data_IF_029607462064
#
_entry.id   IF_029607462064
#
_cell.length_a   1.000
_cell.length_b   1.000
_cell.length_c   1.000
_cell.angle_alpha   90.00
_cell.angle_beta   90.00
_cell.angle_gamma   90.00
#
_symmetry.space_group_name_H-M   'P 1'
#
loop_
_entity.id
_entity.type
_entity.pdbx_description
1 polymer ?
#
# COMPACT_ATOMS: atom_id res chain seq x y z
N UNK A 1 51.55 -23.93 10.34
CA UNK A 1 50.92 -23.39 9.33
C UNK A 1 49.79 -22.77 10.07
N UNK A 2 49.50 -21.28 10.12
CA UNK A 2 48.16 -20.85 10.13
C UNK A 2 47.32 -20.74 9.45
N UNK A 3 46.16 -21.26 9.97
CA UNK A 3 44.83 -20.80 9.07
C UNK A 3 44.67 -19.42 8.81
N UNK A 4 44.70 -18.17 8.34
CA UNK A 4 43.87 -17.17 8.61
C UNK A 4 42.31 -16.94 8.68
N UNK A 5 42.42 -16.54 10.75
CA UNK A 5 40.82 -16.39 10.60
C UNK A 5 40.33 -14.71 10.08
N UNK A 6 39.04 -15.83 9.53
CA UNK A 6 38.06 -14.53 8.63
C UNK A 6 37.45 -13.59 10.55
N UNK A 7 37.65 -12.45 9.88
CA UNK A 7 36.62 -11.82 10.84
C UNK A 7 35.64 -11.82 10.62
N UNK A 8 35.00 -12.53 11.80
CA UNK A 8 33.35 -12.91 11.06
C UNK A 8 32.66 -11.10 11.93
N UNK A 9 31.91 -10.84 10.18
CA UNK A 9 31.05 -9.99 10.49
C UNK A 9 30.09 -9.83 11.73
N UNK A 10 29.74 -8.60 12.33
CA UNK A 10 29.39 -8.18 13.28
C UNK A 10 27.53 -8.90 13.69
N UNK A 11 27.32 -9.60 12.76
CA UNK A 11 25.63 -10.15 13.10
C UNK A 11 25.91 -11.04 13.40
N UNK A 12 25.58 -10.84 15.20
CA UNK A 12 25.28 -10.93 16.73
C UNK A 12 24.23 -11.35 16.71
N UNK A 13 23.30 -12.52 15.45
CA UNK A 13 21.54 -12.45 15.72
C UNK A 13 21.80 -13.58 16.74
N UNK A 14 21.29 -13.30 17.97
CA UNK A 14 20.50 -14.00 18.54
C UNK A 14 19.18 -14.99 17.86
N UNK A 15 19.38 -16.19 17.94
CA UNK A 15 19.10 -17.05 17.21
C UNK A 15 17.49 -17.35 17.12
N UNK A 16 17.04 -16.72 18.51
CA UNK A 16 15.87 -16.71 18.60
C UNK A 16 15.11 -15.22 18.67
N UNK A 17 14.81 -14.62 18.24
CA UNK A 17 14.52 -13.24 18.01
C UNK A 17 13.18 -13.48 17.46
N UNK A 18 11.60 -12.69 17.63
CA UNK A 18 10.31 -12.72 17.04
C UNK A 18 10.81 -12.04 16.13
N UNK A 19 10.04 -12.27 14.44
CA UNK A 19 9.47 -11.60 13.82
C UNK A 19 9.19 -9.97 14.06
N UNK A 20 10.60 -8.98 14.37
CA UNK A 20 9.99 -7.76 14.49
C UNK A 20 9.96 -6.74 13.20
N UNK A 21 9.14 -5.86 13.77
CA UNK A 21 8.87 -4.49 12.68
C UNK A 21 10.62 -3.98 11.68
N UNK A 22 11.49 -3.71 12.79
CA UNK A 22 12.53 -3.85 12.12
C UNK A 22 13.28 -4.61 11.71
N UNK A 23 13.08 -6.35 11.82
CA UNK A 23 13.88 -7.07 10.68
C UNK A 23 13.16 -7.39 9.51
N UNK A 24 11.91 -6.71 9.30
CA UNK A 24 10.79 -6.78 8.10
C UNK A 24 11.88 -5.66 7.70
N UNK A 25 11.72 -4.30 8.31
CA UNK A 25 12.00 -3.37 7.48
C UNK A 25 13.56 -3.17 6.68
N UNK A 26 14.36 -3.75 7.55
CA UNK A 26 16.09 -4.05 7.32
C UNK A 26 16.14 -5.21 5.76
N UNK A 27 14.93 -6.24 5.67
CA UNK A 27 14.85 -6.83 5.10
C UNK A 27 13.92 -6.39 3.73
N UNK A 28 13.21 -5.21 3.89
CA UNK A 28 12.37 -4.88 2.24
C UNK A 28 13.50 -4.05 1.65
N UNK A 29 14.66 -2.81 3.03
CA UNK A 29 15.79 -2.29 2.05
C UNK A 29 16.99 -3.05 1.04
N UNK A 30 16.65 -4.26 1.91
CA UNK A 30 18.19 -5.16 1.54
C UNK A 30 17.50 -5.91 0.05
N UNK A 31 15.91 -6.26 -0.32
CA UNK A 31 15.11 -6.32 -1.24
C UNK A 31 15.07 -5.58 -2.12
N UNK A 32 15.25 -4.31 -2.05
CA UNK A 32 14.81 -3.01 -2.77
C UNK A 32 16.28 -2.60 -3.24
N UNK A 33 17.38 -3.10 -3.18
CA UNK A 33 18.93 -2.76 -3.26
C UNK A 33 19.06 -3.76 -4.28
N UNK A 34 19.55 -3.22 -5.94
CA UNK A 34 19.78 -4.49 -6.72
C UNK A 34 21.33 -5.00 -6.53
N UNK A 35 22.33 -4.07 -5.82
CA UNK A 35 23.33 -4.62 -5.52
C UNK A 35 23.61 -5.81 -4.63
N UNK A 36 22.37 -6.20 -3.92
CA UNK A 36 22.06 -7.63 -3.64
C UNK A 36 21.53 -9.28 -4.21
N UNK A 37 20.97 -8.53 -5.44
CA UNK A 37 20.63 -9.51 -6.62
C UNK A 37 21.34 -10.82 -7.01
N UNK A 38 21.35 -12.05 -6.75
CA UNK A 38 19.93 -12.22 -6.36
C UNK A 38 19.88 -12.59 -5.14
N UNK A 39 18.65 -12.71 -4.85
CA UNK A 39 18.13 -12.63 -3.16
C UNK A 39 17.58 -13.74 -3.40
N UNK A 40 17.25 -14.92 -1.94
CA UNK A 40 16.61 -15.85 -1.51
C UNK A 40 15.90 -15.53 -0.41
N UNK A 41 14.81 -15.18 0.18
CA UNK A 41 13.40 -15.20 1.42
C UNK A 41 13.49 -16.44 1.53
N UNK A 42 13.91 -16.89 2.97
CA UNK A 42 13.46 -18.31 3.48
C UNK A 42 13.43 -18.20 5.02
N UNK A 43 11.96 -18.83 5.34
CA UNK A 43 12.50 -19.04 6.90
C UNK A 43 12.05 -20.68 7.37
N UNK A 44 12.02 -20.98 8.52
CA UNK A 44 12.28 -22.22 8.90
C UNK A 44 11.02 -23.04 8.67
N UNK A 45 9.89 -22.66 8.62
CA UNK A 45 8.33 -23.60 8.16
C UNK A 45 8.28 -23.46 6.25
N UNK A 46 8.94 -21.83 5.92
CA UNK A 46 8.58 -21.48 4.71
C UNK A 46 7.46 -21.06 4.27
N UNK A 47 6.65 -20.66 5.99
CA UNK A 47 5.25 -20.10 5.43
C UNK A 47 5.14 -18.77 6.41
N UNK A 48 5.50 -18.90 7.62
CA UNK A 48 4.56 -17.73 8.12
C UNK A 48 5.60 -16.36 8.41
N UNK A 49 6.33 -16.68 8.57
CA UNK A 49 7.10 -15.29 8.40
C UNK A 49 7.66 -14.92 7.29
N UNK A 50 8.07 -15.84 6.15
CA UNK A 50 8.41 -15.41 4.80
C UNK A 50 6.91 -14.72 3.65
N UNK A 51 5.57 -15.28 4.76
CA UNK A 51 4.49 -14.78 4.00
C UNK A 51 3.99 -13.13 4.47
N UNK A 52 4.28 -13.05 5.52
CA UNK A 52 4.46 -11.98 6.72
C UNK A 52 5.08 -10.61 5.97
N UNK A 53 6.76 -11.04 5.50
CA UNK A 53 7.48 -10.61 4.96
C UNK A 53 6.83 -9.85 3.50
N UNK A 54 6.81 -11.20 2.64
CA UNK A 54 5.91 -10.75 1.23
C UNK A 54 4.79 -9.62 1.36
N UNK A 55 3.99 -10.11 2.17
CA UNK A 55 2.71 -9.19 2.35
C UNK A 55 3.05 -7.38 2.69
N UNK A 56 4.28 -7.23 3.90
CA UNK A 56 4.75 -6.13 4.13
C UNK A 56 5.07 -5.54 2.42
N UNK A 57 6.08 -6.41 1.99
CA UNK A 57 6.78 -5.90 0.53
C UNK A 57 5.15 -5.24 -0.32
N UNK A 58 4.36 -6.29 -0.18
CA UNK A 58 3.18 -5.75 -1.07
C UNK A 58 2.00 -4.55 -0.21
N UNK A 59 2.69 -4.47 0.51
CA UNK A 59 2.01 -3.61 1.02
C UNK A 59 2.95 -1.85 0.78
N UNK A 60 3.84 -2.12 0.73
CA UNK A 60 4.98 -1.14 0.14
C UNK A 60 4.64 -1.14 -1.22
N UNK A 61 4.50 -2.20 -1.81
CA UNK A 61 3.83 -1.86 -3.42
C UNK A 61 2.52 -1.13 -3.54
N UNK A 62 1.68 -0.83 -2.60
CA UNK A 62 0.28 -0.23 -2.88
C UNK A 62 -0.95 -1.04 -3.02
N UNK A 63 -0.07 -2.60 -2.79
CA UNK A 63 -1.30 -3.22 -2.89
C UNK A 63 -2.36 -2.90 -2.02
N UNK A 64 -3.65 -3.39 -2.41
CA UNK A 64 -5.21 -3.69 -1.84
C UNK A 64 -4.84 -4.62 -0.84
N UNK A 65 -5.11 -4.35 0.27
CA UNK A 65 -5.04 -5.24 1.69
C UNK A 65 -6.04 -6.75 1.32
N UNK A 66 -7.23 -6.30 0.66
CA UNK A 66 -7.73 -7.84 0.58
C UNK A 66 -6.97 -8.68 -0.40
N UNK A 67 -6.17 -8.45 -1.08
CA UNK A 67 -4.93 -8.62 -2.57
C UNK A 67 -4.15 -9.70 -1.82
N UNK A 68 -3.57 -9.24 -0.81
CA UNK A 68 -2.31 -9.51 -0.13
C UNK A 68 -3.28 -10.79 0.34
N UNK A 69 -4.06 -9.97 1.38
CA UNK A 69 -4.31 -11.69 2.70
C UNK A 69 -4.80 -12.65 2.01
N UNK A 70 -5.46 -12.71 0.65
CA UNK A 70 -5.68 -13.81 -0.33
C UNK A 70 -4.46 -14.26 -0.60
N UNK A 71 -3.56 -13.51 -0.93
CA UNK A 71 -2.22 -13.81 -1.52
C UNK A 71 -1.63 -15.12 -0.40
N UNK A 72 -1.26 -14.20 0.80
CA UNK A 72 -1.27 -14.85 2.21
C UNK A 72 -1.48 -16.55 2.50
N UNK A 73 -2.81 -16.15 2.45
CA UNK A 73 -3.47 -17.30 2.90
C UNK A 73 -3.51 -18.18 1.41
N UNK A 74 -3.34 -18.21 0.33
CA UNK A 74 -3.06 -19.67 -0.99
C UNK A 74 -1.50 -19.93 -0.65
N UNK A 75 -0.45 -18.99 0.09
CA UNK A 75 0.46 -19.83 0.35
C UNK A 75 0.70 -20.78 1.32
N UNK A 76 0.24 -19.97 2.48
CA UNK A 76 0.07 -20.39 3.74
C UNK A 76 -1.08 -21.74 4.81
N UNK A 77 -2.02 -21.82 3.55
CA UNK A 77 -3.24 -22.77 3.50
C UNK A 77 -4.05 -22.88 4.70
N UNK A 78 -4.31 -23.93 5.23
CA UNK A 78 -4.97 -24.50 6.17
C UNK A 78 -3.58 -23.99 7.55
N UNK A 79 -2.66 -23.71 7.31
CA UNK A 79 -1.20 -23.20 8.27
C UNK A 79 -1.56 -21.11 8.78
N UNK A 80 -2.72 -20.60 7.97
CA UNK A 80 -2.89 -19.26 7.87
C UNK A 80 -2.61 -19.16 9.34
N UNK A 81 -2.63 -17.82 10.02
CA UNK A 81 -2.33 -17.00 11.62
C UNK A 81 -2.62 -15.79 11.10
N UNK A 82 -3.85 -15.32 11.81
CA UNK A 82 -4.27 -14.01 12.07
C UNK A 82 -3.68 -13.06 12.61
N UNK A 83 -2.93 -12.92 13.54
CA UNK A 83 -1.60 -12.57 13.55
C UNK A 83 -0.55 -11.77 12.80
N UNK A 84 -0.67 -13.20 11.61
CA UNK A 84 0.48 -12.79 10.57
C UNK A 84 -0.35 -11.81 9.49
N UNK A 85 -1.62 -11.51 9.40
CA UNK A 85 -2.26 -11.19 8.85
C UNK A 85 -2.66 -9.59 9.13
N UNK A 86 -2.44 -9.50 11.16
CA UNK A 86 -2.78 -8.16 11.58
C UNK A 86 -0.99 -7.84 11.59
N UNK A 87 -0.41 -8.28 11.56
CA UNK A 87 0.62 -7.82 11.22
C UNK A 87 1.22 -7.07 9.88
N UNK A 88 0.59 -7.40 9.17
CA UNK A 88 0.61 -7.24 7.48
C UNK A 88 -0.15 -5.69 7.76
N UNK A 89 -1.32 -5.31 7.93
CA UNK A 89 -2.32 -4.53 8.22
C UNK A 89 -1.65 -3.57 8.76
N UNK A 90 -0.99 -3.82 9.96
CA UNK A 90 -0.47 -2.67 10.88
C UNK A 90 1.10 -1.62 10.81
N UNK A 91 1.52 -2.72 9.68
CA UNK A 91 2.89 -2.67 9.61
C UNK A 91 3.28 -1.14 8.89
N UNK A 92 3.34 -0.48 9.20
CA UNK A 92 3.99 1.33 8.88
C UNK A 92 5.11 1.22 7.78
N UNK A 93 4.63 1.33 6.66
CA UNK A 93 5.32 1.11 5.13
C UNK A 93 6.34 2.86 5.27
N UNK A 94 5.94 3.96 5.89
CA UNK A 94 6.51 4.93 5.91
C UNK A 94 8.05 5.10 6.77
N UNK A 95 8.03 4.35 7.58
CA UNK A 95 9.17 3.85 8.32
C UNK A 95 10.32 3.48 7.13
N UNK A 96 9.89 3.03 5.48
CA UNK A 96 11.42 2.46 5.00
C UNK A 96 11.98 3.55 4.10
N UNK A 97 13.61 3.23 4.48
CA UNK A 97 13.96 4.16 3.69
C UNK A 97 14.47 3.50 2.66
N UNK A 98 14.37 4.00 1.22
CA UNK A 98 14.50 3.27 -0.41
C UNK A 98 16.09 3.62 -0.39
N UNK A 99 16.71 2.36 -0.97
CA UNK A 99 18.19 2.83 -1.25
C UNK A 99 18.10 3.39 -2.27
N UNK A 100 19.64 3.65 -2.76
CA UNK A 100 20.21 4.46 -3.79
C UNK A 100 19.79 3.75 -5.31
N UNK A 101 19.88 2.05 -5.55
CA UNK A 101 19.98 1.30 -6.56
C UNK A 101 18.58 0.80 -6.15
N UNK A 102 17.53 1.09 -6.74
CA UNK A 102 16.35 0.56 -6.79
C UNK A 102 15.98 -0.34 -8.37
N UNK A 103 15.71 -1.15 -7.82
CA UNK A 103 15.17 -2.12 -8.93
C UNK A 103 14.23 -1.89 -10.13
N UNK A 104 14.30 -1.86 -11.75
CA UNK A 104 13.84 -1.59 -12.68
C UNK A 104 12.34 -1.81 -12.17
N UNK A 105 11.73 -2.77 -12.09
CA UNK A 105 10.39 -3.39 -11.93
C UNK A 105 9.75 -2.44 -10.38
N UNK A 106 10.49 -1.94 -9.62
CA UNK A 106 9.92 -0.89 -8.58
C UNK A 106 10.28 0.73 -9.38
N UNK A 107 10.70 0.88 -9.73
CA UNK A 107 10.52 2.29 -10.34
C UNK A 107 9.40 1.83 -11.60
N UNK A 108 9.39 1.08 -12.20
CA UNK A 108 8.60 0.98 -13.05
C UNK A 108 7.09 0.95 -12.22
N UNK A 109 6.65 0.33 -11.28
CA UNK A 109 5.63 0.14 -10.93
C UNK A 109 4.94 1.39 -9.98
N UNK A 110 5.90 2.04 -9.45
CA UNK A 110 5.79 3.45 -8.87
C UNK A 110 5.20 4.74 -9.72
N UNK A 111 5.91 4.69 -11.05
CA UNK A 111 5.51 5.56 -12.08
C UNK A 111 4.23 4.90 -12.58
N UNK A 112 3.91 3.60 -12.53
CA UNK A 112 2.17 3.74 -12.96
C UNK A 112 1.20 3.96 -11.84
N UNK A 113 2.14 3.65 -10.61
CA UNK A 113 0.79 3.69 -9.89
C UNK A 113 0.65 5.73 -9.45
N UNK A 114 2.00 6.38 -9.72
CA UNK A 114 1.61 7.52 -9.92
C UNK A 114 0.44 8.04 -10.97
N UNK A 115 0.82 7.76 -11.81
CA UNK A 115 0.02 7.48 -13.47
C UNK A 115 -1.76 7.76 -12.85
N UNK A 116 -1.93 6.52 -12.55
CA UNK A 116 -3.33 5.98 -11.85
C UNK A 116 -3.90 6.95 -10.52
N UNK A 117 -3.11 7.05 -10.01
CA UNK A 117 -3.61 8.34 -8.82
C UNK A 117 -3.87 9.87 -9.23
N UNK A 118 -2.91 9.64 -10.21
CA UNK A 118 -3.45 11.34 -11.27
C UNK A 118 -4.77 11.44 -12.05
N UNK A 119 -4.64 10.07 -12.68
CA UNK A 119 -6.02 10.21 -13.19
C UNK A 119 -7.05 9.99 -12.50
N UNK A 120 -7.03 9.47 -11.39
CA UNK A 120 -7.80 8.83 -10.38
C UNK A 120 -8.43 10.67 -9.78
N UNK A 121 -7.61 11.39 -9.34
CA UNK A 121 -8.02 12.91 -8.82
C UNK A 121 -8.44 13.37 -10.45
N UNK A 122 -8.09 13.22 -11.20
CA UNK A 122 -8.90 13.98 -12.25
C UNK A 122 -10.16 13.69 -12.30
N UNK A 123 -10.62 12.58 -12.67
CA UNK A 123 -11.73 11.92 -12.40
C UNK A 123 -12.61 12.48 -11.46
N UNK A 124 -12.60 12.37 -9.98
CA UNK A 124 -12.95 13.01 -8.84
C UNK A 124 -13.38 14.54 -8.94
N UNK A 125 -12.21 15.18 -9.17
CA UNK A 125 -12.38 16.71 -9.87
C UNK A 125 -13.49 16.46 -10.57
N UNK A 126 -13.82 16.10 -11.80
CA UNK A 126 -14.33 16.10 -13.11
C UNK A 126 -15.91 15.78 -12.23
N UNK A 127 -16.09 14.61 -11.16
CA UNK A 127 -17.52 14.31 -10.65
C UNK A 127 -17.29 15.13 -9.50
N UNK A 128 -16.91 15.85 -9.20
CA UNK A 128 -17.23 17.27 -8.10
C UNK A 128 -17.59 18.57 -8.82
N UNK A 129 -17.02 18.76 -10.04
CA UNK A 129 -17.68 19.86 -11.43
C UNK A 129 -18.68 18.86 -11.75
N UNK A 130 -19.04 18.16 -12.39
CA UNK A 130 -20.59 18.11 -12.50
C UNK A 130 -21.82 17.93 -11.38
N UNK A 131 -21.30 17.33 -10.11
CA UNK A 131 -22.05 17.60 -8.86
C UNK A 131 -22.47 19.32 -8.75
N UNK A 132 -21.50 19.69 -9.01
CA UNK A 132 -21.45 21.33 -8.25
C UNK A 132 -22.67 21.87 -9.37
N UNK A 133 -22.82 21.64 -10.82
CA UNK A 133 -23.16 22.22 -11.91
C UNK A 133 -23.88 22.12 -11.45
N UNK A 134 -25.04 20.73 -11.47
CA UNK A 134 -25.76 20.11 -11.04
C UNK A 134 -27.15 20.90 -10.11
N UNK A 135 -26.30 21.11 -9.16
CA UNK A 135 -26.72 21.61 -7.80
C UNK A 135 -26.86 23.13 -8.34
N UNK A 136 -26.09 23.58 -9.13
CA UNK A 136 -26.70 25.22 -9.53
C UNK A 136 -27.95 25.03 -10.12
N UNK A 137 -27.84 24.54 -11.17
CA UNK A 137 -29.34 24.06 -11.92
C UNK A 137 -30.92 23.86 -11.18
N UNK A 138 -30.53 22.78 -9.89
CA UNK A 138 -31.77 22.75 -9.11
C UNK A 138 -31.69 23.80 -8.49
N UNK A 139 -30.86 24.74 -7.93
CA UNK A 139 -31.27 25.88 -7.66
C UNK A 139 -31.99 27.23 -7.76
N UNK A 140 -31.17 27.05 -8.90
CA UNK A 140 -31.92 28.12 -10.25
C UNK A 140 -33.26 27.52 -10.92
N UNK A 141 -33.62 26.33 -10.31
CA UNK A 141 -34.70 26.05 -10.91
C UNK A 141 -35.99 26.23 -9.82
N UNK A 142 -35.75 26.14 -8.81
CA UNK A 142 -36.15 26.13 -7.85
C UNK A 142 -36.40 27.33 -7.14
N UNK A 143 -35.91 28.13 -7.67
CA UNK A 143 -35.85 30.01 -7.36
C UNK A 143 -36.92 30.40 -8.09
N UNK A 144 -36.90 29.93 -9.50
CA UNK A 144 -37.79 30.01 -10.61
C UNK A 144 -39.17 29.90 -10.04
N UNK A 145 -39.17 28.40 -9.49
CA UNK A 145 -40.62 27.58 -9.26
C UNK A 145 -41.36 28.84 -8.06
N UNK A 146 -40.44 29.25 -7.23
CA UNK A 146 -40.75 30.11 -6.22
C UNK A 146 -41.18 31.15 -6.71
N UNK A 147 -40.47 31.94 -7.44
CA UNK A 147 -41.12 33.07 -8.06
C UNK A 147 -42.49 33.14 -8.90
N UNK A 148 -42.58 31.88 -9.79
CA UNK A 148 -43.66 31.73 -10.46
C UNK A 148 -44.97 31.97 -9.30
N UNK A 149 -44.84 30.92 -8.43
CA UNK A 149 -45.99 30.77 -7.19
C UNK A 149 -46.28 31.97 -6.72
N UNK A 150 -45.44 33.18 -6.70
CA UNK A 150 -45.80 34.07 -5.77
C UNK A 150 -46.22 35.11 -6.41
N UNK A 151 -45.88 35.40 -7.82
CA UNK A 151 -47.02 35.84 -8.91
C UNK A 151 -48.16 35.47 -9.28
N UNK A 152 -48.62 34.50 -8.90
CA UNK A 152 -49.67 33.81 -9.00
C UNK A 152 -50.40 34.26 -7.77
N UNK A 153 -50.17 34.00 -6.89
CA UNK A 153 -50.93 34.40 -5.44
C UNK A 153 -51.33 35.89 -5.62
N UNK A 154 -50.13 36.68 -5.81
CA UNK A 154 -50.72 38.14 -6.27
C UNK A 154 -51.85 38.57 -7.25
N UNK A 155 -51.97 37.95 -8.19
CA UNK A 155 -52.97 37.77 -8.97
C UNK A 155 -54.31 37.82 -9.02
N UNK A 156 -54.82 36.70 -7.77
CA UNK A 156 -56.17 36.21 -7.35
C UNK A 156 -56.31 37.01 -6.48
N UNK A 157 -56.00 38.10 -5.66
CA UNK A 157 -56.43 39.25 -4.88
C UNK A 157 -57.00 40.62 -5.55
#
# INVERSE_FOLDING_TARGET
>A
MTTPSIPAAPFQTSWWKPLSEELIKEGLEMILDVNNYPIMVMDTSGIHEIGTFMGCLRRLQHWNLSSIIVEYRAYAGNKARYVNEQFIELFDIDWITLPANLPTWWIEQEAMWHEEEEERELQLQQEREVEAFNQEEDLQQQQQQQQLSIIAADTSS
#
